data_IF_743993703786
#
_entry.id   IF_743993703786
#
_cell.length_a   1.000
_cell.length_b   1.000
_cell.length_c   1.000
_cell.angle_alpha   90.00
_cell.angle_beta   90.00
_cell.angle_gamma   90.00
#
_symmetry.space_group_name_H-M   'P 1'
#
loop_
_entity.id
_entity.type
_entity.pdbx_description
1 polymer ?
#
# COMPACT_ATOMS: atom_id res chain seq x y z
N UNK A 1 9.79 24.94 -4.85
CA UNK A 1 9.75 24.12 -3.89
C UNK A 1 8.19 23.07 -4.44
N UNK A 2 8.27 21.73 -4.92
CA UNK A 2 7.34 21.37 -5.24
C UNK A 2 6.96 20.71 -3.89
N UNK A 3 5.77 21.18 -3.14
CA UNK A 3 5.36 20.70 -2.43
C UNK A 3 4.59 19.23 -2.37
N UNK A 4 5.49 17.94 -1.28
CA UNK A 4 5.11 17.12 -1.29
C UNK A 4 3.57 16.71 -0.74
N UNK A 5 2.55 16.19 -1.93
CA UNK A 5 1.11 16.03 -1.19
C UNK A 5 1.37 14.60 -0.64
N UNK A 6 0.55 14.60 0.06
CA UNK A 6 0.50 13.10 0.99
C UNK A 6 -1.49 12.94 1.17
N UNK A 7 -1.85 11.68 0.74
CA UNK A 7 -3.11 11.81 0.37
C UNK A 7 -3.21 10.69 1.42
N UNK A 8 -4.31 10.41 2.19
CA UNK A 8 -4.77 9.18 3.26
C UNK A 8 -6.41 9.11 3.08
N UNK A 9 -6.60 7.76 3.38
CA UNK A 9 -8.25 7.73 3.90
C UNK A 9 -8.22 7.30 4.59
N UNK A 10 -8.94 7.91 5.74
CA UNK A 10 -9.28 7.62 6.92
C UNK A 10 -10.79 7.10 7.52
N UNK A 11 -11.19 7.28 8.24
CA UNK A 11 -12.27 6.91 8.93
C UNK A 11 -12.30 8.16 10.49
N UNK A 12 -13.63 8.76 10.69
CA UNK A 12 -13.87 9.55 11.41
C UNK A 12 -15.06 10.00 11.70
N UNK A 13 -15.79 9.79 12.73
CA UNK A 13 -17.19 9.54 13.27
C UNK A 13 -17.53 8.75 12.20
N UNK A 14 -17.34 7.30 12.15
CA UNK A 14 -17.95 5.74 11.10
C UNK A 14 -17.92 6.07 10.14
N UNK A 15 -17.35 7.38 9.39
CA UNK A 15 -17.59 8.03 7.91
C UNK A 15 -16.23 7.07 7.82
N UNK A 16 -16.24 6.78 6.43
CA UNK A 16 -14.64 7.00 5.67
C UNK A 16 -14.98 7.83 4.75
N UNK A 17 -13.72 8.58 5.10
CA UNK A 17 -12.87 9.58 4.39
C UNK A 17 -12.10 10.33 3.69
N UNK A 18 -11.91 11.56 3.16
CA UNK A 18 -10.19 11.26 2.49
C UNK A 18 -9.73 12.53 2.62
N UNK A 19 -8.50 12.77 2.61
CA UNK A 19 -7.71 13.70 3.56
C UNK A 19 -6.28 14.22 2.70
N UNK A 20 -6.39 14.82 2.58
CA UNK A 20 -4.82 15.84 2.46
C UNK A 20 -3.94 16.16 3.40
N UNK A 21 -2.53 15.11 4.01
CA UNK A 21 -1.91 16.10 5.30
C UNK A 21 -0.99 16.86 5.41
N UNK A 22 -0.64 17.59 6.33
CA UNK A 22 0.14 18.93 6.28
C UNK A 22 0.10 19.07 7.56
N UNK A 23 1.78 18.47 7.74
CA UNK A 23 2.29 18.51 9.54
C UNK A 23 1.73 17.59 10.07
N UNK A 24 0.65 17.87 11.36
CA UNK A 24 0.19 16.55 12.29
C UNK A 24 -1.79 16.79 11.61
N UNK A 25 -1.69 17.38 10.91
CA UNK A 25 -2.90 17.65 10.72
C UNK A 25 -4.10 16.63 9.44
N UNK A 26 -4.96 16.62 9.32
CA UNK A 26 -5.82 16.53 7.54
C UNK A 26 -6.16 17.33 7.42
N UNK A 27 -6.36 17.39 5.91
CA UNK A 27 -7.37 18.87 5.70
C UNK A 27 -8.61 17.35 5.17
N UNK A 28 -9.48 17.44 5.47
CA UNK A 28 -11.25 16.49 5.35
C UNK A 28 -11.40 16.84 3.98
N UNK A 29 -10.98 16.36 2.66
CA UNK A 29 -11.33 16.52 1.70
C UNK A 29 -12.45 16.34 0.63
N UNK A 30 -13.02 15.20 1.49
CA UNK A 30 -14.02 14.24 1.12
C UNK A 30 -15.41 14.75 -0.14
N UNK A 31 -15.78 15.92 0.65
CA UNK A 31 -16.23 17.42 -0.09
C UNK A 31 -15.99 17.66 -1.49
N UNK A 32 -15.00 17.60 -1.71
CA UNK A 32 -14.64 18.09 -2.49
C UNK A 32 -14.11 17.21 -3.98
N UNK A 33 -14.37 15.94 -3.85
CA UNK A 33 -13.73 15.13 -4.41
C UNK A 33 -15.10 14.59 -5.58
N UNK A 34 -16.04 15.29 -5.31
CA UNK A 34 -17.43 14.89 -5.99
C UNK A 34 -17.83 13.65 -5.79
N UNK A 35 -19.04 13.41 -6.88
CA UNK A 35 -19.82 11.97 -6.83
C UNK A 35 -18.99 10.94 -7.54
N UNK A 36 -17.74 11.01 -8.57
CA UNK A 36 -16.63 9.71 -8.57
C UNK A 36 -15.83 9.61 -7.88
N UNK A 37 -15.52 10.04 -6.45
CA UNK A 37 -14.69 9.93 -5.27
C UNK A 37 -13.35 9.37 -5.60
N UNK A 38 -12.69 8.86 -4.91
CA UNK A 38 -11.21 8.94 -4.41
C UNK A 38 -10.64 8.01 -5.57
N UNK A 39 -11.00 7.23 -6.12
CA UNK A 39 -10.82 6.36 -6.98
C UNK A 39 -10.37 6.95 -8.54
N UNK A 40 -11.13 7.57 -8.73
CA UNK A 40 -11.04 8.64 -10.20
C UNK A 40 -9.84 9.57 -9.73
N UNK A 41 -9.39 10.11 -8.51
CA UNK A 41 -8.21 10.45 -8.38
C UNK A 41 -6.96 10.11 -8.13
N UNK A 42 -7.39 8.38 -8.07
CA UNK A 42 -6.02 7.48 -8.25
C UNK A 42 -5.71 7.53 -9.73
N UNK A 43 -6.83 7.17 -10.27
CA UNK A 43 -7.00 6.50 -11.74
C UNK A 43 -6.95 7.44 -12.98
N UNK A 44 -6.10 7.91 -13.30
CA UNK A 44 -5.62 8.89 -14.72
C UNK A 44 -4.88 9.34 -14.34
N UNK A 45 -4.57 10.07 -13.50
CA UNK A 45 -3.79 11.29 -13.32
C UNK A 45 -2.59 11.20 -11.42
N UNK A 46 -2.99 10.28 -10.84
CA UNK A 46 -2.22 10.09 -9.75
C UNK A 46 -2.71 11.27 -8.79
N UNK A 47 -2.34 11.09 -7.37
CA UNK A 47 -2.44 12.01 -6.81
C UNK A 47 -1.68 13.06 -6.06
N UNK A 48 -0.82 13.34 -7.26
CA UNK A 48 -0.08 14.78 -7.44
C UNK A 48 -0.60 15.88 -8.34
N UNK A 49 -1.88 15.58 -8.84
CA UNK A 49 -3.00 16.76 -9.42
C UNK A 49 -3.96 17.34 -8.21
N UNK A 50 -4.02 16.49 -6.90
CA UNK A 50 -4.84 17.42 -5.58
C UNK A 50 -4.39 18.41 -5.70
N UNK A 51 -5.61 19.88 -6.31
CA UNK A 51 -5.07 21.08 -5.85
C UNK A 51 -4.41 21.34 -4.79
N UNK A 52 -2.86 21.94 -3.90
CA UNK A 52 -2.93 22.34 -2.76
C UNK A 52 -3.68 23.17 -2.11
N UNK A 53 -4.69 23.96 -2.99
CA UNK A 53 -5.52 24.92 -2.71
C UNK A 53 -6.38 24.08 -1.78
N UNK A 54 -7.07 22.91 -1.65
CA UNK A 54 -8.11 22.00 -1.31
C UNK A 54 -7.42 22.06 0.13
N UNK A 55 -5.85 22.03 0.60
CA UNK A 55 -5.81 22.47 2.41
C UNK A 55 -6.19 23.43 2.83
N UNK A 56 -6.61 24.67 1.90
CA UNK A 56 -7.01 25.97 2.42
C UNK A 56 -8.79 25.94 2.64
N UNK A 57 -9.43 24.66 1.68
CA UNK A 57 -11.16 24.65 1.67
C UNK A 57 -11.68 24.09 2.75
N UNK A 58 -10.62 22.59 3.28
CA UNK A 58 -11.47 21.64 3.76
C UNK A 58 -11.13 21.99 5.29
N UNK A 59 -12.03 21.39 6.37
CA UNK A 59 -12.15 21.46 7.69
C UNK A 59 -10.85 20.65 8.00
N UNK A 60 -9.94 20.55 9.16
CA UNK A 60 -8.83 20.56 9.57
C UNK A 60 -8.98 19.36 10.67
N UNK A 61 -8.71 18.07 10.51
CA UNK A 61 -8.51 16.94 11.81
C UNK A 61 -7.03 16.68 12.72
N UNK A 62 -6.71 16.47 13.90
CA UNK A 62 -5.37 15.69 13.87
C UNK A 62 -5.46 14.52 13.59
N UNK A 63 -4.15 13.92 12.73
CA UNK A 63 -4.01 12.87 12.82
C UNK A 63 -4.43 11.59 13.61
N UNK A 64 -3.97 12.11 14.62
CA UNK A 64 -4.45 11.24 16.26
C UNK A 64 -5.65 10.93 16.41
N UNK A 65 -6.59 11.76 16.17
CA UNK A 65 -7.96 11.64 16.69
C UNK A 65 -8.73 10.83 14.79
N UNK A 66 -8.14 10.49 14.16
CA UNK A 66 -8.65 9.01 13.27
C UNK A 66 -7.95 8.05 13.25
N UNK A 67 -9.40 7.50 12.35
CA UNK A 67 -8.20 5.99 11.96
C UNK A 67 -7.85 5.88 10.67
N UNK A 68 -6.64 5.84 10.17
CA UNK A 68 -5.94 5.51 8.90
C UNK A 68 -6.49 4.12 8.35
N UNK A 69 -7.00 4.05 7.43
CA UNK A 69 -7.19 2.80 6.15
C UNK A 69 -6.18 2.42 5.08
N UNK A 70 -6.14 1.31 4.46
CA UNK A 70 -5.24 1.46 3.42
C UNK A 70 -5.77 2.19 2.20
N UNK A 71 -4.80 2.94 1.96
CA UNK A 71 -5.08 3.94 0.79
C UNK A 71 -5.97 3.15 -0.42
N UNK A 72 -6.56 2.43 -0.56
CA UNK A 72 -6.79 1.63 -1.74
C UNK A 72 -8.20 0.99 -1.21
N UNK A 73 -9.44 1.27 -1.31
CA UNK A 73 -11.13 0.58 -1.02
C UNK A 73 -10.97 -0.86 -1.14
N UNK A 74 -10.58 -1.08 -3.13
CA UNK A 74 -10.76 -2.03 -2.98
C UNK A 74 -9.87 -1.95 -4.65
N UNK A 75 -9.03 -3.01 -4.15
CA UNK A 75 -7.68 -2.62 -5.37
C UNK A 75 -7.77 -3.81 -6.28
N UNK A 76 -7.55 -4.33 -7.36
CA UNK A 76 -7.74 -4.65 -8.44
C UNK A 76 -6.91 -5.95 -8.10
N UNK A 77 -5.82 -5.59 -8.27
CA UNK A 77 -4.92 -6.80 -8.11
C UNK A 77 -3.74 -6.02 -7.05
N UNK A 78 -3.22 -7.15 -6.33
CA UNK A 78 -1.84 -6.48 -5.43
C UNK A 78 -0.90 -8.22 -5.55
N UNK A 79 0.45 -7.38 -6.38
CA UNK A 79 0.95 -7.77 -6.77
C UNK A 79 2.80 -8.04 -5.79
N UNK A 80 3.00 -8.86 -5.22
CA UNK A 80 4.75 -8.78 -4.25
C UNK A 80 5.28 -9.37 -4.88
N UNK A 81 6.70 -8.56 -4.93
CA UNK A 81 8.10 -9.17 -5.34
C UNK A 81 8.52 -9.78 -4.05
N UNK A 82 8.84 -11.42 -4.63
CA UNK A 82 9.79 -11.92 -3.42
C UNK A 82 11.35 -11.57 -3.58
N UNK A 83 11.75 -11.52 -2.71
CA UNK A 83 13.69 -11.75 -2.94
C UNK A 83 14.45 -10.41 -3.87
N UNK A 84 14.05 -9.09 -2.81
CA UNK A 84 14.38 -7.73 -3.78
C UNK A 84 15.03 -6.97 -3.73
N UNK A 85 15.80 -7.76 -2.18
CA UNK A 85 17.34 -6.63 -1.76
C UNK A 85 18.16 -7.26 -1.84
N UNK A 86 19.47 -6.70 -2.12
CA UNK A 86 20.81 -7.04 -3.23
C UNK A 86 21.54 -7.68 -1.68
N UNK A 87 21.75 -7.13 -0.17
CA UNK A 87 21.94 -7.06 0.37
C UNK A 87 20.99 -7.88 1.22
N UNK A 88 21.37 -9.69 0.95
CA UNK A 88 20.58 -10.87 1.62
C UNK A 88 21.06 -11.38 3.12
N UNK A 89 20.33 -11.33 3.93
CA UNK A 89 20.06 -11.98 5.09
C UNK A 89 21.42 -12.76 5.10
N UNK A 90 22.34 -13.43 6.12
CA UNK A 90 23.14 -14.67 5.59
C UNK A 90 21.89 -16.24 5.41
N UNK A 91 21.05 -16.11 5.56
CA UNK A 91 20.09 -17.23 5.34
C UNK A 91 19.83 -17.78 4.02
N UNK A 92 20.16 -16.46 2.93
CA UNK A 92 19.87 -16.59 1.35
C UNK A 92 21.41 -16.53 0.79
N UNK A 93 22.97 -16.63 0.94
CA UNK A 93 23.76 -16.83 1.05
C UNK A 93 24.20 -18.20 0.63
N UNK A 94 23.57 -18.85 -0.76
CA UNK A 94 24.05 -20.22 -0.97
C UNK A 94 24.46 -20.09 -2.12
N UNK A 95 25.45 -19.17 -2.31
CA UNK A 95 26.15 -18.95 -3.58
C UNK A 95 25.94 -19.05 -4.71
N UNK A 96 24.49 -18.95 -5.50
CA UNK A 96 23.96 -18.90 -6.75
C UNK A 96 23.58 -17.21 -7.09
N UNK A 97 23.63 -17.41 -8.37
CA UNK A 97 23.57 -15.46 -9.07
C UNK A 97 22.19 -15.27 -8.42
N UNK A 98 21.70 -14.22 -8.77
CA UNK A 98 20.69 -13.45 -8.28
C UNK A 98 19.15 -14.02 -9.60
N UNK A 99 18.27 -14.23 -9.22
CA UNK A 99 17.54 -15.00 -10.28
C UNK A 99 17.34 -14.18 -11.02
N UNK A 100 16.92 -14.57 -12.32
CA UNK A 100 16.90 -13.97 -13.81
C UNK A 100 15.70 -12.95 -14.04
N UNK A 101 14.43 -13.73 -13.11
CA UNK A 101 12.88 -13.42 -13.36
C UNK A 101 12.68 -12.96 -11.45
N UNK A 102 12.09 -11.88 -11.30
CA UNK A 102 11.21 -12.04 -10.30
C UNK A 102 10.52 -13.11 -9.51
N UNK A 103 10.13 -13.10 -8.32
CA UNK A 103 9.29 -14.35 -7.71
C UNK A 103 8.39 -13.03 -7.78
N UNK A 104 6.97 -13.72 -7.94
CA UNK A 104 5.76 -12.91 -7.69
C UNK A 104 4.80 -13.65 -7.04
N UNK A 105 3.94 -13.32 -5.95
CA UNK A 105 2.80 -14.06 -5.43
C UNK A 105 1.88 -12.95 -5.40
N UNK A 106 0.42 -13.17 -4.43
CA UNK A 106 -1.14 -12.31 -4.76
C UNK A 106 -0.86 -12.14 -3.11
N UNK A 107 -1.58 -10.81 -2.76
CA UNK A 107 -2.45 -10.62 -1.76
C UNK A 107 -3.48 -10.26 -1.77
N UNK A 108 -4.54 -10.73 -0.92
CA UNK A 108 -5.89 -10.31 -1.29
C UNK A 108 -6.08 -8.88 0.16
N UNK A 109 -6.91 -8.10 -0.48
CA UNK A 109 -7.30 -6.46 0.24
C UNK A 109 -7.41 -6.65 1.83
N UNK A 110 -8.27 -7.83 1.84
CA UNK A 110 -8.52 -8.25 3.49
C UNK A 110 -7.15 -8.66 4.59
N UNK A 111 -5.93 -9.25 4.24
CA UNK A 111 -5.20 -9.33 4.39
C UNK A 111 -4.19 -8.20 5.14
N UNK A 112 -4.92 -6.81 4.89
CA UNK A 112 -3.98 -5.46 5.32
C UNK A 112 -4.85 -5.22 6.23
N UNK A 113 -4.08 -4.22 7.30
CA UNK A 113 -4.70 -3.08 7.81
C UNK A 113 -3.66 -2.21 8.09
N UNK A 114 -4.77 -1.05 8.31
CA UNK A 114 -4.79 0.33 8.56
C UNK A 114 -3.17 1.04 9.15
N UNK A 115 -2.53 2.29 8.89
CA UNK A 115 -1.70 2.71 9.49
C UNK A 115 -2.12 2.50 10.91
N UNK A 116 -0.73 2.50 11.88
CA UNK A 116 -1.30 2.11 13.39
C UNK A 116 -1.89 1.21 13.75
N UNK A 117 -2.25 0.32 13.21
CA UNK A 117 -3.67 -0.50 13.47
C UNK A 117 -3.05 -1.93 13.38
N UNK A 118 -3.78 -2.88 14.56
CA UNK A 118 -2.84 -3.78 15.17
C UNK A 118 -2.81 -5.14 13.77
N UNK A 119 -1.87 -5.62 13.72
CA UNK A 119 -1.71 -6.42 12.73
C UNK A 119 -2.09 -8.01 13.51
N UNK A 120 -3.15 -8.51 13.48
CA UNK A 120 -3.49 -10.12 14.62
C UNK A 120 -2.82 -11.19 13.96
N UNK A 121 -1.79 -11.34 15.03
CA UNK A 121 -1.04 -12.99 14.96
C UNK A 121 -2.64 -14.19 15.45
N UNK A 122 -2.99 -14.83 13.98
CA UNK A 122 -3.89 -15.62 14.28
C UNK A 122 -3.42 -16.76 14.94
N UNK A 123 -4.18 -17.63 15.51
CA UNK A 123 -4.14 -18.77 16.80
C UNK A 123 -3.03 -20.46 15.95
N UNK A 124 -3.02 -20.01 14.67
CA UNK A 124 -2.96 -21.26 13.66
C UNK A 124 -1.13 -21.09 13.91
N UNK A 125 -0.60 -20.27 14.21
CA UNK A 125 0.95 -20.06 14.01
C UNK A 125 1.53 -19.05 15.23
N UNK A 126 2.46 -19.19 15.80
CA UNK A 126 3.32 -18.34 16.41
C UNK A 126 4.14 -17.61 16.18
N UNK A 127 4.45 -18.26 14.40
CA UNK A 127 5.54 -17.48 13.70
C UNK A 127 5.24 -16.56 12.52
N UNK A 128 4.30 -15.51 13.06
CA UNK A 128 3.92 -14.00 12.55
C UNK A 128 5.62 -13.17 12.69
N UNK A 129 5.82 -12.59 11.49
CA UNK A 129 7.04 -11.79 10.73
C UNK A 129 6.54 -10.75 10.34
N UNK A 130 7.36 -9.30 10.58
CA UNK A 130 7.23 -7.88 9.42
C UNK A 130 7.88 -8.06 8.41
N UNK A 131 7.31 -7.46 7.50
CA UNK A 131 8.38 -7.43 6.21
C UNK A 131 8.41 -5.72 6.06
N UNK A 132 9.39 -5.09 6.01
CA UNK A 132 8.93 -3.81 5.51
C UNK A 132 9.11 -3.57 4.18
N UNK A 133 8.08 -2.69 3.32
CA UNK A 133 7.90 -2.87 2.02
C UNK A 133 7.76 -2.00 1.68
N UNK A 134 7.99 -1.04 0.12
CA UNK A 134 7.70 0.14 -0.53
C UNK A 134 6.80 -0.63 -1.73
N UNK A 135 5.23 -0.06 -1.21
CA UNK A 135 4.39 -0.38 -1.92
C UNK A 135 4.19 0.56 -3.23
N UNK A 136 4.01 0.04 -4.93
CA UNK A 136 3.70 1.38 -5.73
C UNK A 136 1.89 1.19 -5.81
N UNK A 137 1.71 2.05 -6.00
CA UNK A 137 0.38 2.39 -6.57
C UNK A 137 0.21 2.76 -8.03
N UNK A 138 -0.47 2.03 -8.50
CA UNK A 138 -0.85 1.93 -10.59
C UNK A 138 -1.85 3.08 -10.40
N UNK A 139 -2.07 4.17 -10.88
CA UNK A 139 -2.91 4.89 -11.48
C UNK A 139 -3.28 5.11 -12.85
N UNK A 140 -2.25 4.39 -13.68
CA UNK A 140 -2.59 4.12 -15.81
C UNK A 140 -2.53 2.54 -15.70
N UNK A 141 -3.66 2.46 -16.37
CA UNK A 141 -3.63 0.96 -17.00
C UNK A 141 -2.88 1.30 -18.05
N UNK A 142 -2.18 -0.07 -18.81
CA UNK A 142 -1.56 -0.41 -19.70
C UNK A 142 -0.95 -1.74 -19.74
N UNK A 143 -0.55 -1.81 -20.93
CA UNK A 143 -0.38 -3.40 -21.23
C UNK A 143 1.10 -3.75 -22.13
N UNK A 144 1.97 -4.82 -21.73
CA UNK A 144 3.45 -4.29 -22.18
C UNK A 144 4.17 -3.08 -22.49
N UNK A 145 3.80 -2.49 -21.10
CA UNK A 145 4.25 -1.17 -20.99
C UNK A 145 6.08 -1.17 -21.00
N UNK A 146 6.90 -0.45 -21.94
CA UNK A 146 8.60 -0.65 -22.07
C UNK A 146 9.10 0.21 -20.45
N UNK A 147 10.01 -0.26 -20.31
CA UNK A 147 10.88 0.14 -18.54
C UNK A 147 11.27 1.55 -18.95
N UNK A 148 11.48 2.43 -19.78
CA UNK A 148 11.65 3.74 -19.81
C UNK A 148 10.04 4.38 -19.64
N UNK A 149 8.70 3.75 -20.12
CA UNK A 149 7.43 4.09 -19.80
C UNK A 149 6.52 3.73 -18.28
N UNK A 150 7.58 2.72 -17.28
CA UNK A 150 6.94 2.34 -16.27
C UNK A 150 6.57 3.16 -15.46
N UNK A 151 7.78 4.19 -14.86
CA UNK A 151 7.26 5.04 -14.04
C UNK A 151 6.11 6.22 -14.27
N UNK A 152 5.65 6.17 -15.83
CA UNK A 152 4.52 6.94 -15.73
C UNK A 152 3.18 6.54 -15.64
N UNK A 153 3.49 5.49 -14.59
CA UNK A 153 2.25 4.37 -14.70
C UNK A 153 1.94 4.73 -12.94
N UNK A 154 3.14 4.82 -12.34
CA UNK A 154 3.14 4.95 -10.65
C UNK A 154 2.33 5.98 -10.55
N UNK A 155 1.16 6.59 -9.90
CA UNK A 155 0.57 7.31 -9.18
C UNK A 155 0.85 7.75 -7.45
N UNK A 156 1.43 6.98 -6.51
CA UNK A 156 2.48 7.08 -5.52
C UNK A 156 3.04 6.36 -5.17
N UNK A 157 3.46 6.53 -4.12
CA UNK A 157 4.47 5.54 -3.59
C UNK A 157 3.43 5.48 -1.80
N UNK A 158 3.50 4.20 -1.11
CA UNK A 158 3.68 3.99 -0.09
C UNK A 158 4.19 2.95 1.19
N UNK A 159 4.24 3.05 2.17
CA UNK A 159 4.86 2.11 3.01
C UNK A 159 4.03 0.93 2.98
N UNK A 160 4.20 -0.44 3.24
CA UNK A 160 3.82 -1.39 3.48
C UNK A 160 4.42 -2.29 4.69
N UNK A 161 3.57 -3.41 5.39
CA UNK A 161 4.17 -4.22 6.36
C UNK A 161 3.41 -5.55 5.53
N UNK A 162 4.37 -6.20 5.37
CA UNK A 162 4.13 -7.79 4.22
C UNK A 162 4.13 -8.52 5.47
N UNK A 163 2.88 -8.45 6.51
CA UNK A 163 2.45 -10.03 7.13
C UNK A 163 2.76 -11.09 6.73
N UNK A 164 3.64 -11.45 7.61
CA UNK A 164 4.06 -13.43 6.98
C UNK A 164 3.97 -14.32 8.29
N UNK A 165 2.95 -15.41 8.19
CA UNK A 165 3.42 -16.71 9.17
C UNK A 165 4.56 -17.51 8.63
N UNK A 166 5.44 -17.84 8.98
CA UNK A 166 6.97 -18.29 8.38
C UNK A 166 6.98 -19.64 8.03
N UNK A 167 5.79 -20.43 9.27
CA UNK A 167 5.81 -21.69 8.48
C UNK A 167 4.69 -22.11 8.10
N UNK A 168 3.79 -21.60 7.26
CA UNK A 168 2.78 -21.60 6.60
C UNK A 168 3.58 -21.18 5.19
N UNK A 169 4.21 -20.30 5.07
CA UNK A 169 5.12 -20.52 3.55
C UNK A 169 5.81 -21.47 3.00
N UNK A 170 5.95 -22.51 3.83
CA UNK A 170 7.05 -23.54 3.41
C UNK A 170 5.41 -24.91 3.62
N UNK A 171 3.90 -24.42 3.82
CA UNK A 171 3.23 -25.70 4.33
C UNK A 171 2.97 -26.63 3.05
N UNK A 172 3.00 -25.90 1.90
CA UNK A 172 2.60 -26.65 0.86
C UNK A 172 4.28 -26.48 0.19
N UNK A 173 3.98 -27.59 -1.36
CA UNK A 173 5.34 -27.67 -2.05
C UNK A 173 5.90 -26.60 -2.64
N UNK A 174 4.76 -25.89 -3.47
CA UNK A 174 5.19 -24.06 -4.15
C UNK A 174 4.96 -23.43 -4.04
N UNK A 175 4.49 -22.91 -2.89
CA UNK A 175 3.37 -21.66 -2.85
C UNK A 175 3.56 -21.19 -1.59
N UNK A 176 3.74 -19.53 -1.61
CA UNK A 176 4.14 -18.77 -0.09
C UNK A 176 2.77 -18.35 0.47
N UNK A 177 1.57 -18.37 -1.14
CA UNK A 177 0.46 -17.70 -1.04
C UNK A 177 -0.41 -17.90 0.77
N UNK A 178 -0.15 -19.36 1.15
CA UNK A 178 -0.72 -19.67 2.16
C UNK A 178 -0.30 -18.82 3.60
N UNK A 179 1.10 -18.67 3.86
CA UNK A 179 1.35 -17.35 4.71
C UNK A 179 1.23 -16.22 4.62
N UNK A 180 0.82 -15.88 3.33
CA UNK A 180 1.05 -14.34 3.21
C UNK A 180 -0.38 -13.98 3.00
N UNK A 181 -1.61 -14.70 3.36
CA UNK A 181 -3.30 -14.08 3.24
C UNK A 181 -3.69 -14.54 4.38
N UNK A 182 -3.38 -14.56 5.65
CA UNK A 182 -4.33 -14.64 6.74
C UNK A 182 -4.96 -13.33 6.98
N UNK A 183 -6.17 -13.42 7.89
CA UNK A 183 -6.77 -12.33 7.97
C UNK A 183 -7.66 -12.19 9.70
#
# INVERSE_FOLDING_TARGET
>A
MTHSIRAVRFRHDKSERFGLVHGDQIADVTHLLGANGWAEHLEGKGLTQLPPSFLNLAPSLPINDVALLPPLASPGKIICVGVNFPDRNEEYKDGQEAPANPSLFIRFPSSFTGHNQPLIRPPESHQLDYEGEIALVIGKAGRRISEDAALDHIAALTLCNEGTLRDWVRHAKFNVTQGKNFE
#
